data_IF_295575573193
#
_entry.id   IF_295575573193
#
_cell.length_a   1.000
_cell.length_b   1.000
_cell.length_c   1.000
_cell.angle_alpha   90.00
_cell.angle_beta   90.00
_cell.angle_gamma   90.00
#
_symmetry.space_group_name_H-M   'P 1'
#
loop_
_entity.id
_entity.type
_entity.pdbx_description
1 polymer ?
#
# COMPACT_ATOMS: atom_id res chain seq x y z
N UNK A 1 15.55 -19.41 -0.11
CA UNK A 1 16.85 -18.58 -1.32
C UNK A 1 15.91 -18.04 -2.39
N UNK A 2 14.41 -18.08 -2.50
CA UNK A 2 14.03 -17.39 -3.98
C UNK A 2 13.57 -16.06 -3.34
N UNK A 3 13.09 -15.77 -2.31
CA UNK A 3 13.06 -14.72 -2.01
C UNK A 3 13.84 -13.01 -1.96
N UNK A 4 14.82 -13.60 -2.14
CA UNK A 4 16.48 -12.48 -2.03
C UNK A 4 16.42 -11.93 -3.53
N UNK A 5 15.85 -12.65 -4.78
CA UNK A 5 16.26 -12.43 -6.39
C UNK A 5 15.02 -10.97 -6.83
N UNK A 6 14.04 -11.02 -5.57
CA UNK A 6 12.73 -10.49 -6.20
C UNK A 6 13.07 -8.66 -5.74
N UNK A 7 13.73 -8.77 -4.79
CA UNK A 7 14.14 -7.35 -4.14
C UNK A 7 14.85 -6.40 -5.07
N UNK A 8 14.15 -5.22 -4.82
CA UNK A 8 15.61 -4.17 -5.83
C UNK A 8 15.63 -4.84 -7.27
N UNK A 9 14.74 -5.56 -7.71
CA UNK A 9 15.53 -6.35 -9.12
C UNK A 9 16.85 -7.28 -9.02
N UNK A 10 17.12 -7.87 -8.14
CA UNK A 10 18.35 -8.32 -7.23
C UNK A 10 19.11 -7.66 -7.42
N UNK A 11 19.12 -5.80 -7.13
CA UNK A 11 20.20 -5.41 -7.11
C UNK A 11 20.80 -5.41 -5.28
N UNK A 12 19.77 -5.35 -4.58
CA UNK A 12 19.91 -5.26 -2.69
C UNK A 12 20.46 -6.95 -2.73
N UNK A 13 20.40 -8.17 -3.54
CA UNK A 13 20.96 -9.58 -3.43
C UNK A 13 22.02 -9.15 -4.05
N UNK A 14 22.40 -8.70 -4.62
CA UNK A 14 23.87 -8.24 -5.53
C UNK A 14 24.93 -7.77 -4.22
N UNK A 15 24.56 -6.40 -3.98
CA UNK A 15 24.84 -5.76 -2.64
C UNK A 15 25.11 -6.30 -1.69
N UNK A 16 24.59 -7.25 -1.01
CA UNK A 16 25.13 -8.30 -0.14
C UNK A 16 25.40 -9.03 -0.21
N UNK A 17 26.09 -9.89 -1.44
CA UNK A 17 27.23 -10.04 -2.02
C UNK A 17 28.51 -9.90 -1.79
N UNK A 18 28.51 -8.38 -2.51
CA UNK A 18 29.56 -7.64 -2.87
C UNK A 18 30.11 -6.93 -1.45
N UNK A 19 29.29 -7.05 -0.36
CA UNK A 19 29.22 -6.28 1.17
C UNK A 19 29.73 -7.53 1.84
N UNK A 20 29.83 -8.86 1.50
CA UNK A 20 30.44 -10.33 2.22
C UNK A 20 31.99 -10.11 1.62
N UNK A 21 31.91 -9.73 0.21
CA UNK A 21 33.75 -9.71 0.37
C UNK A 21 34.45 -8.56 0.27
N UNK A 22 33.76 -7.41 0.68
CA UNK A 22 34.13 -5.78 1.01
C UNK A 22 33.28 -4.97 1.57
N UNK A 23 33.14 -5.88 3.17
CA UNK A 23 32.33 -4.96 4.19
C UNK A 23 32.33 -3.64 4.27
N UNK A 24 33.63 -2.56 3.90
CA UNK A 24 33.25 -1.50 4.37
C UNK A 24 33.43 -1.11 3.00
N UNK A 25 32.76 -1.24 1.99
CA UNK A 25 32.54 -0.77 0.75
C UNK A 25 31.48 0.75 0.70
N UNK A 26 31.30 1.76 0.72
CA UNK A 26 30.55 3.03 0.81
C UNK A 26 29.59 3.03 0.01
N UNK A 27 29.55 2.58 -1.55
CA UNK A 27 28.74 2.04 -2.53
C UNK A 27 28.27 1.30 -2.61
N UNK A 28 28.44 -0.26 -1.97
CA UNK A 28 27.51 -1.19 -1.99
C UNK A 28 26.36 -1.15 -1.09
N UNK A 29 27.24 -0.68 0.40
CA UNK A 29 26.28 -0.06 1.30
C UNK A 29 25.04 0.39 1.12
N UNK A 30 25.78 1.80 0.43
CA UNK A 30 24.28 2.65 -0.25
C UNK A 30 23.18 1.93 -1.37
N UNK A 31 24.35 1.23 -2.18
CA UNK A 31 22.94 0.29 -3.22
C UNK A 31 22.47 -0.46 -2.15
N UNK A 32 22.87 -1.37 -1.44
CA UNK A 32 22.09 -2.37 -0.46
C UNK A 32 20.82 -1.61 0.19
N UNK A 33 21.19 0.11 0.82
CA UNK A 33 20.24 0.36 1.81
C UNK A 33 18.95 0.71 1.31
N UNK A 34 19.43 1.42 -0.46
CA UNK A 34 18.22 2.20 -1.32
C UNK A 34 17.56 0.94 -2.20
N UNK A 35 18.11 -0.08 -2.00
CA UNK A 35 17.16 -1.18 -3.02
C UNK A 35 16.44 -2.61 -1.79
N UNK A 36 16.73 -2.32 -0.25
CA UNK A 36 16.30 -3.01 0.58
C UNK A 36 15.14 -2.27 1.03
N UNK A 37 13.55 -2.70 1.61
CA UNK A 37 12.73 -2.12 2.33
C UNK A 37 13.08 -1.81 3.55
N UNK A 38 12.59 -0.22 3.43
CA UNK A 38 12.52 0.12 5.06
C UNK A 38 12.26 -1.04 6.29
N UNK A 39 12.70 -0.66 6.83
CA UNK A 39 12.46 -2.44 7.93
C UNK A 39 11.09 -1.77 8.64
N UNK A 40 10.63 -0.73 9.19
CA UNK A 40 9.50 0.07 9.87
C UNK A 40 9.18 1.85 9.28
N UNK A 41 10.85 1.99 9.73
CA UNK A 41 10.35 3.91 9.56
C UNK A 41 10.95 3.91 8.59
N UNK A 42 11.49 5.54 8.19
CA UNK A 42 11.96 5.56 6.88
C UNK A 42 11.28 5.47 5.32
N UNK A 43 12.06 6.02 4.28
CA UNK A 43 11.40 5.65 2.97
C UNK A 43 12.98 5.24 2.27
N UNK A 44 12.84 3.98 1.63
CA UNK A 44 13.98 3.85 0.12
C UNK A 44 13.64 3.93 -0.56
N UNK A 45 14.31 3.75 -1.68
CA UNK A 45 14.34 4.37 -3.49
C UNK A 45 13.31 2.94 -3.54
N UNK A 46 13.15 1.98 -3.09
CA UNK A 46 12.67 0.58 -3.56
C UNK A 46 10.84 1.04 -3.12
N UNK A 47 10.69 1.31 -1.93
CA UNK A 47 9.22 1.92 -1.44
C UNK A 47 8.68 2.84 -1.88
N UNK A 48 9.21 3.56 -3.15
CA UNK A 48 8.60 4.34 -3.80
C UNK A 48 8.08 3.84 -4.89
N UNK A 49 8.29 2.17 -5.20
CA UNK A 49 7.39 2.26 -6.54
C UNK A 49 6.02 1.89 -6.15
N UNK A 50 5.66 1.57 -5.20
CA UNK A 50 4.16 1.30 -4.79
C UNK A 50 3.54 2.78 -4.96
N UNK A 51 3.71 3.91 -4.17
CA UNK A 51 3.20 5.11 -4.58
C UNK A 51 3.20 5.56 -6.01
N UNK A 52 4.40 5.32 -6.45
CA UNK A 52 4.74 5.88 -7.92
C UNK A 52 3.78 5.30 -9.11
N UNK A 53 3.35 3.71 -8.96
CA UNK A 53 2.20 3.18 -9.47
C UNK A 53 0.66 3.74 -9.01
N UNK A 54 0.28 4.00 -7.97
CA UNK A 54 -0.82 4.75 -6.94
C UNK A 54 -0.48 5.90 -7.82
N UNK A 55 0.44 6.93 -7.55
CA UNK A 55 0.27 8.17 -8.72
C UNK A 55 -0.18 8.29 -10.14
N UNK A 56 0.66 7.50 -10.93
CA UNK A 56 0.45 6.90 -12.03
C UNK A 56 -1.13 6.65 -12.41
N UNK A 57 -1.68 6.17 -11.40
CA UNK A 57 -3.06 5.63 -11.94
C UNK A 57 -4.31 6.83 -11.99
N UNK A 58 -3.46 7.51 -11.15
CA UNK A 58 -4.53 9.02 -10.56
C UNK A 58 -4.17 9.61 -11.90
N UNK A 59 -2.86 10.12 -12.24
CA UNK A 59 -2.65 10.80 -13.80
C UNK A 59 -3.37 9.95 -14.75
N UNK A 60 -3.61 9.02 -15.06
CA UNK A 60 -3.94 8.33 -16.23
C UNK A 60 -5.09 8.36 -16.03
N UNK A 61 -6.09 8.99 -14.92
CA UNK A 61 -7.74 8.40 -15.04
C UNK A 61 -8.03 9.98 -15.33
N UNK A 62 -7.17 11.20 -15.18
CA UNK A 62 -7.93 12.40 -15.65
C UNK A 62 -7.72 12.37 -17.15
N UNK A 63 -7.00 11.73 -18.04
CA UNK A 63 -6.79 11.47 -19.50
C UNK A 63 -7.92 10.83 -19.95
N UNK A 64 -7.92 9.67 -19.39
CA UNK A 64 -9.02 8.17 -19.35
C UNK A 64 -10.49 8.72 -19.73
N UNK A 65 -10.67 9.52 -18.23
CA UNK A 65 -12.01 9.74 -18.28
C UNK A 65 -12.82 10.84 -19.18
N UNK A 66 -11.81 11.99 -19.28
CA UNK A 66 -11.54 13.67 -20.22
C UNK A 66 -12.02 12.37 -21.43
N UNK A 67 -11.31 11.75 -21.87
CA UNK A 67 -11.81 10.69 -23.43
C UNK A 67 -13.29 10.29 -23.42
N UNK A 68 -13.42 9.74 -22.61
CA UNK A 68 -14.74 9.03 -22.43
C UNK A 68 -15.83 10.04 -22.33
N UNK A 69 -15.85 11.33 -21.32
CA UNK A 69 -16.80 12.27 -21.51
C UNK A 69 -17.05 13.16 -23.07
N UNK A 70 -15.54 12.92 -24.05
CA UNK A 70 -15.81 13.69 -25.27
C UNK A 70 -16.53 12.58 -26.11
N UNK A 71 -16.67 10.93 -25.90
CA UNK A 71 -17.00 10.01 -26.87
C UNK A 71 -18.71 9.67 -25.98
N UNK A 72 -19.10 11.07 -25.22
CA UNK A 72 -20.51 11.15 -24.74
C UNK A 72 -20.84 10.23 -23.50
N UNK A 73 -19.90 9.69 -23.11
CA UNK A 73 -20.37 9.11 -22.03
C UNK A 73 -20.70 9.52 -20.76
N UNK A 74 -22.00 8.86 -20.14
CA UNK A 74 -22.84 9.38 -18.97
C UNK A 74 -21.70 9.51 -17.65
N UNK A 75 -22.01 10.09 -16.71
CA UNK A 75 -21.46 10.33 -15.29
C UNK A 75 -21.54 8.78 -14.71
N UNK A 76 -22.88 8.03 -14.65
CA UNK A 76 -23.36 7.10 -14.44
C UNK A 76 -22.41 5.89 -15.08
N UNK A 77 -22.29 6.05 -16.04
CA UNK A 77 -21.51 4.59 -17.44
C UNK A 77 -20.24 5.02 -16.72
N UNK A 78 -19.69 5.72 -16.97
CA UNK A 78 -18.16 6.36 -16.30
C UNK A 78 -17.84 5.84 -14.86
N UNK A 79 -18.96 5.86 -13.88
CA UNK A 79 -18.65 5.28 -12.53
C UNK A 79 -18.74 3.64 -12.72
N UNK A 80 -19.79 3.64 -13.37
CA UNK A 80 -20.01 1.91 -13.38
C UNK A 80 -18.41 1.03 -13.61
N UNK A 81 -17.92 1.63 -14.89
CA UNK A 81 -16.76 1.35 -15.24
C UNK A 81 -15.80 1.75 -14.74
N UNK A 82 -16.12 2.70 -13.76
CA UNK A 82 -14.57 2.62 -12.28
C UNK A 82 -14.73 1.42 -11.74
N UNK A 83 -15.94 1.11 -11.00
CA UNK A 83 -16.72 -0.10 -10.09
C UNK A 83 -16.10 -1.65 -10.48
N UNK A 84 -16.22 -1.53 -11.74
CA UNK A 84 -16.05 -2.88 -12.82
C UNK A 84 -14.75 -3.34 -12.76
N UNK A 85 -13.93 -1.73 -13.36
CA UNK A 85 -12.19 -2.05 -12.89
C UNK A 85 -11.67 -1.91 -11.61
N UNK A 86 -12.36 -1.46 -10.72
CA UNK A 86 -12.22 -1.99 -9.18
C UNK A 86 -12.28 -3.35 -8.74
N UNK A 87 -13.41 -3.40 -9.10
CA UNK A 87 -13.73 -5.43 -8.68
C UNK A 87 -12.59 -6.57 -10.01
N UNK A 88 -12.28 -5.98 -11.28
CA UNK A 88 -11.37 -6.73 -11.55
C UNK A 88 -9.56 -6.51 -11.52
N UNK A 89 -9.57 -5.48 -10.69
CA UNK A 89 -8.17 -5.08 -9.96
C UNK A 89 -8.58 -5.98 -8.87
N UNK A 90 -8.91 -6.28 -7.90
CA UNK A 90 -9.34 -6.82 -6.52
C UNK A 90 -9.21 -8.70 -6.71
N UNK A 91 -9.89 -8.74 -7.82
CA UNK A 91 -9.99 -10.38 -8.34
C UNK A 91 -8.91 -10.83 -9.43
N UNK A 92 -8.04 -9.92 -9.96
CA UNK A 92 -6.89 -10.10 -10.42
C UNK A 92 -5.76 -10.03 -9.30
N UNK A 93 -6.15 -9.05 -8.12
CA UNK A 93 -5.36 -9.08 -6.79
C UNK A 93 -5.30 -10.48 -6.17
N UNK A 94 -6.63 -10.60 -5.53
CA UNK A 94 -6.86 -12.53 -4.82
C UNK A 94 -6.04 -13.58 -5.93
N UNK A 95 -6.73 -13.55 -7.38
CA UNK A 95 -6.47 -14.36 -8.19
C UNK A 95 -4.25 -14.86 -8.02
N UNK A 96 -3.72 -13.70 -8.02
CA UNK A 96 -2.16 -13.53 -8.23
C UNK A 96 -1.72 -13.88 -6.77
N UNK A 97 -2.26 -13.35 -6.06
CA UNK A 97 -1.50 -13.86 -4.47
C UNK A 97 -1.76 -15.24 -3.86
N UNK A 98 -3.51 -16.11 -4.56
CA UNK A 98 -3.67 -17.30 -4.26
C UNK A 98 -2.63 -18.30 -5.28
N UNK A 99 -2.23 -17.91 -6.55
CA UNK A 99 -1.21 -18.72 -7.34
C UNK A 99 -1.18 -19.87 -7.17
N UNK A 100 -0.68 -20.98 -7.09
CA UNK A 100 -0.90 -22.21 -7.58
C UNK A 100 -1.61 -22.84 -6.00
N UNK A 101 -1.88 -22.18 -5.08
CA UNK A 101 -2.35 -22.47 -3.72
C UNK A 101 -3.63 -23.62 -3.99
N UNK A 102 -3.82 -23.97 -3.31
CA UNK A 102 -5.25 -25.10 -2.97
C UNK A 102 -6.36 -24.41 -2.38
N UNK A 103 -6.38 -23.41 -1.31
CA UNK A 103 -7.29 -22.25 -1.12
C UNK A 103 -6.62 -21.04 -1.75
N UNK A 104 -7.95 -20.31 -2.00
CA UNK A 104 -8.09 -18.99 -2.02
C UNK A 104 -7.22 -18.13 -0.95
N UNK A 105 -6.27 -17.52 -1.23
CA UNK A 105 -5.87 -16.78 -0.45
C UNK A 105 -6.52 -15.06 -0.32
N UNK A 106 -7.38 -14.57 0.40
CA UNK A 106 -8.26 -13.36 0.89
C UNK A 106 -7.51 -12.58 1.57
N UNK A 107 -6.39 -11.44 0.67
CA UNK A 107 -5.47 -10.60 1.10
C UNK A 107 -5.51 -9.78 0.09
N UNK A 108 -5.58 -8.29 0.84
CA UNK A 108 -6.04 -7.14 -0.12
C UNK A 108 -4.70 -6.21 -0.10
N UNK A 109 -3.59 -6.70 0.44
CA UNK A 109 -2.47 -5.87 0.51
C UNK A 109 -1.05 -4.83 -0.24
N UNK A 110 -1.68 -6.28 -1.34
CA UNK A 110 -0.92 -6.25 -2.78
C UNK A 110 -1.37 -4.66 -3.62
N UNK A 111 -0.60 -4.13 -4.26
CA UNK A 111 -1.04 -2.89 -5.06
C UNK A 111 -2.38 -3.36 -5.94
N UNK A 112 -2.41 -4.01 -6.79
CA UNK A 112 -3.84 -3.94 -7.36
C UNK A 112 -4.72 -3.98 -6.95
N UNK A 113 -4.89 -4.16 -5.43
CA UNK A 113 -5.84 -4.45 -4.21
C UNK A 113 -6.12 -3.02 -3.88
N UNK A 114 -4.98 -2.81 -3.85
CA UNK A 114 -4.76 -1.30 -3.27
C UNK A 114 -5.47 -0.53 -4.09
N UNK A 115 -5.10 0.02 -5.22
CA UNK A 115 -5.89 0.64 -6.03
C UNK A 115 -7.32 0.25 -6.47
N UNK A 116 -7.87 -1.08 -6.71
CA UNK A 116 -8.87 -1.06 -7.04
C UNK A 116 -10.02 -0.72 -5.50
N UNK A 117 -9.89 -0.61 -4.63
CA UNK A 117 -10.27 -0.44 -3.29
C UNK A 117 -10.53 1.18 -3.25
N UNK A 118 -9.14 1.67 -3.58
CA UNK A 118 -9.12 3.13 -3.93
C UNK A 118 -10.17 3.82 -5.02
N UNK A 119 -9.98 2.73 -6.25
CA UNK A 119 -10.28 3.63 -7.24
C UNK A 119 -11.94 3.90 -8.00
N UNK A 120 -13.07 3.66 -7.26
CA UNK A 120 -13.98 4.08 -7.33
C UNK A 120 -14.00 5.72 -6.66
N UNK A 121 -13.33 5.72 -5.10
CA UNK A 121 -12.95 7.03 -4.41
C UNK A 121 -12.54 7.84 -5.32
N UNK A 122 -11.92 7.35 -5.87
CA UNK A 122 -10.63 8.53 -6.55
C UNK A 122 -11.61 8.78 -8.08
N UNK A 123 -12.55 7.91 -8.71
CA UNK A 123 -13.63 8.46 -9.62
C UNK A 123 -14.27 9.56 -9.19
N UNK A 124 -15.22 9.34 -7.68
CA UNK A 124 -15.39 10.57 -7.19
C UNK A 124 -14.88 12.07 -6.75
N UNK A 125 -13.43 12.20 -6.91
CA UNK A 125 -12.51 13.18 -6.90
C UNK A 125 -12.48 13.74 -8.18
N UNK A 126 -12.94 12.92 -9.36
CA UNK A 126 -12.78 13.50 -10.97
C UNK A 126 -13.06 14.52 -11.33
N UNK A 127 -12.67 15.91 -11.70
CA UNK A 127 -13.42 16.79 -12.48
C UNK A 127 -14.40 17.52 -11.44
N UNK A 128 -13.92 17.56 -9.57
CA UNK A 128 -13.87 18.38 -8.78
C UNK A 128 -13.44 19.55 -8.90
N UNK A 129 -12.56 19.93 -9.16
CA UNK A 129 -11.73 20.81 -8.86
C UNK A 129 -10.97 20.83 -7.95
N UNK A 130 -9.37 21.37 -8.15
CA UNK A 130 -8.28 21.26 -7.62
C UNK A 130 -8.52 20.94 -5.45
N UNK A 131 -9.39 22.73 -5.25
CA UNK A 131 -10.21 22.44 -3.84
C UNK A 131 -10.71 21.20 -3.14
N UNK A 132 -11.46 20.96 -3.75
CA UNK A 132 -12.37 19.30 -3.51
C UNK A 132 -11.05 18.00 -3.43
N UNK A 133 -10.27 18.23 -4.63
CA UNK A 133 -9.16 17.16 -4.32
C UNK A 133 -7.95 17.65 -3.44
N UNK A 134 -7.55 18.66 -2.99
CA UNK A 134 -6.91 18.77 -2.08
C UNK A 134 -7.19 18.07 -0.58
N UNK A 135 -8.45 18.60 -0.21
CA UNK A 135 -9.42 18.21 0.84
C UNK A 135 -9.88 16.89 0.75
N UNK A 136 -10.19 16.52 -0.03
CA UNK A 136 -10.18 14.67 -0.03
C UNK A 136 -9.24 14.11 -0.11
N UNK A 137 -8.00 14.63 -0.32
CA UNK A 137 -6.65 14.18 0.12
C UNK A 137 -5.89 14.11 1.76
N UNK A 138 -6.46 15.38 1.67
CA UNK A 138 -6.26 15.84 3.57
C UNK A 138 -6.77 15.24 4.10
N UNK A 139 -8.46 14.95 3.60
CA UNK A 139 -9.02 14.11 4.37
C UNK A 139 -8.83 12.46 4.61
N UNK A 140 -8.67 12.52 3.77
CA UNK A 140 -8.30 10.36 3.77
C UNK A 140 -7.01 10.55 4.62
N UNK A 141 -5.69 11.32 4.67
CA UNK A 141 -4.58 11.26 5.54
C UNK A 141 -4.95 11.49 7.17
N UNK A 142 -5.92 12.42 7.08
CA UNK A 142 -5.98 13.27 8.65
C UNK A 142 -6.81 12.16 9.15
N UNK A 143 -7.77 11.45 8.63
CA UNK A 143 -8.62 10.14 8.88
C UNK A 143 -7.95 9.52 9.85
N UNK A 144 -7.30 8.96 8.83
CA UNK A 144 -6.13 7.74 8.67
C UNK A 144 -5.30 8.18 9.96
N UNK A 145 -4.75 9.33 10.19
CA UNK A 145 -3.85 9.61 10.87
C UNK A 145 -5.02 9.69 12.99
N UNK A 146 -6.12 10.60 12.84
CA UNK A 146 -7.18 10.72 13.94
C UNK A 146 -7.22 9.11 14.16
N UNK A 147 -7.81 7.89 13.30
CA UNK A 147 -7.92 6.48 13.51
C UNK A 147 -6.68 6.30 14.49
N UNK A 148 -5.50 6.29 13.87
CA UNK A 148 -4.46 5.44 14.53
C UNK A 148 -4.46 6.05 15.99
N UNK A 149 -4.39 7.48 16.14
CA UNK A 149 -4.28 7.94 17.43
C UNK A 149 -5.88 7.83 18.13
N UNK A 150 -6.52 7.74 18.43
CA UNK A 150 -7.88 7.04 18.65
C UNK A 150 -8.09 5.53 18.97
N UNK A 151 -7.47 4.98 18.60
CA UNK A 151 -6.92 3.21 18.52
C UNK A 151 -6.06 3.13 19.60
N UNK A 152 -4.94 4.24 19.98
CA UNK A 152 -3.88 4.26 21.27
C UNK A 152 -2.69 3.56 20.56
N UNK A 153 -2.93 2.46 19.85
CA UNK A 153 -1.77 1.28 20.45
C UNK A 153 -2.03 0.49 21.53
N UNK A 154 -0.84 -0.12 21.37
CA UNK A 154 -0.86 -1.11 22.56
C UNK A 154 1.10 -0.59 22.91
N UNK A 155 1.70 -0.71 24.00
CA UNK A 155 3.16 -0.80 24.19
C UNK A 155 4.12 -1.72 24.25
N UNK A 156 3.05 -2.80 24.28
CA UNK A 156 3.76 -4.44 24.06
C UNK A 156 3.68 -4.18 22.31
N UNK A 157 4.98 -5.14 21.99
CA UNK A 157 5.17 -5.77 20.58
C UNK A 157 4.23 -6.08 20.09
N UNK A 158 3.45 -6.12 19.08
CA UNK A 158 2.37 -6.71 18.12
C UNK A 158 2.91 -7.75 17.63
N UNK A 159 1.16 -8.39 17.19
CA UNK A 159 1.68 -9.75 16.43
C UNK A 159 2.93 -10.37 15.50
N UNK A 160 3.32 -11.05 16.09
CA UNK A 160 4.48 -11.42 15.03
C UNK A 160 6.07 -10.93 14.92
N UNK A 161 5.86 -9.85 16.31
CA UNK A 161 7.35 -8.43 16.21
C UNK A 161 7.93 -8.95 17.55
N UNK A 162 9.17 -9.57 17.37
CA UNK A 162 10.10 -9.92 18.73
C UNK A 162 10.07 -8.35 19.72
N UNK A 163 10.57 -8.66 20.50
CA UNK A 163 10.89 -7.81 21.75
C UNK A 163 12.06 -7.05 20.96
N UNK A 164 13.11 -7.97 20.79
CA UNK A 164 14.69 -7.10 19.87
C UNK A 164 14.05 -6.13 18.88
N UNK A 165 13.64 -6.38 18.27
CA UNK A 165 12.62 -6.10 17.04
C UNK A 165 12.12 -4.72 17.27
N UNK A 166 11.34 -4.60 18.33
CA UNK A 166 10.49 -3.16 18.49
C UNK A 166 11.32 -2.60 19.23
N UNK A 167 12.08 -2.86 20.15
CA UNK A 167 13.27 -2.13 20.84
C UNK A 167 14.01 -1.05 19.81
N UNK A 168 14.37 -1.85 18.39
CA UNK A 168 15.68 -1.29 17.69
C UNK A 168 14.75 -0.54 16.65
N UNK A 169 13.74 -0.82 15.96
CA UNK A 169 12.54 0.22 14.95
C UNK A 169 11.38 0.96 15.72
N UNK A 170 11.12 0.71 16.65
CA UNK A 170 9.72 0.81 17.62
C UNK A 170 9.82 1.98 18.29
N UNK A 171 11.03 2.08 18.96
CA UNK A 171 10.93 2.68 20.37
C UNK A 171 11.29 4.29 20.69
N UNK A 172 11.10 4.90 19.34
CA UNK A 172 11.04 6.09 19.19
C UNK A 172 9.44 6.66 18.87
N UNK A 173 8.89 5.38 18.58
CA UNK A 173 7.32 5.60 18.13
C UNK A 173 6.38 5.79 19.18
N UNK A 174 5.08 6.42 18.97
CA UNK A 174 4.19 6.34 19.58
C UNK A 174 3.36 5.15 19.57
N UNK A 175 2.79 4.17 20.49
CA UNK A 175 2.10 2.79 20.36
C UNK A 175 1.15 2.47 19.43
N UNK A 176 0.53 3.81 19.01
CA UNK A 176 -0.53 4.09 18.02
C UNK A 176 0.06 3.26 16.38
N UNK A 177 1.82 3.61 16.32
CA UNK A 177 2.03 3.29 14.59
C UNK A 177 2.97 2.01 15.07
N UNK A 178 3.02 1.31 16.20
CA UNK A 178 3.81 -0.36 16.38
C UNK A 178 3.19 -1.25 15.39
N UNK A 179 4.15 -2.00 14.56
CA UNK A 179 3.88 -2.80 13.95
C UNK A 179 2.73 -3.98 14.41
N UNK A 180 1.66 -3.98 13.41
CA UNK A 180 0.68 -5.59 13.91
C UNK A 180 0.00 -4.81 15.29
N UNK A 181 -0.12 -3.80 15.70
CA UNK A 181 -0.59 -3.03 16.86
C UNK A 181 -1.94 -2.06 16.58
N UNK A 182 -1.65 -1.82 15.50
CA UNK A 182 -2.41 -0.41 14.92
C UNK A 182 -3.88 -0.76 14.62
N UNK A 183 -4.62 -0.06 14.79
CA UNK A 183 -6.23 0.49 14.29
C UNK A 183 -6.45 -0.51 12.50
N UNK A 184 -5.30 -0.37 11.79
CA UNK A 184 -5.46 -1.17 10.79
C UNK A 184 -5.55 -2.37 10.73
N UNK A 185 -4.33 -2.93 11.57
CA UNK A 185 -4.01 -4.67 12.13
C UNK A 185 -5.40 -4.84 12.77
N UNK A 186 -5.65 -4.24 13.48
CA UNK A 186 -7.23 -4.63 14.40
C UNK A 186 -8.44 -5.06 13.69
N UNK A 187 -8.19 -3.84 12.06
CA UNK A 187 -9.35 -4.21 11.33
C UNK A 187 -9.48 -5.36 10.44
N UNK A 188 -7.78 -6.06 10.06
CA UNK A 188 -7.40 -6.70 9.19
C UNK A 188 -7.61 -8.27 10.04
N UNK A 189 -7.43 -8.45 11.62
CA UNK A 189 -7.96 -9.53 12.34
C UNK A 189 -9.26 -9.64 12.23
N UNK A 190 -10.23 -8.85 12.46
CA UNK A 190 -11.33 -8.74 11.68
C UNK A 190 -12.15 -9.50 10.19
N UNK A 191 -11.72 -8.15 9.51
CA UNK A 191 -12.44 -8.82 8.43
C UNK A 191 -11.65 -9.53 7.39
N UNK A 192 -10.52 -9.95 7.14
CA UNK A 192 -9.91 -11.17 6.46
C UNK A 192 -10.44 -12.56 7.21
N UNK A 193 -10.93 -12.71 8.90
CA UNK A 193 -11.40 -13.84 8.96
C UNK A 193 -13.01 -13.97 9.20
N UNK A 194 -13.05 -13.19 8.25
CA UNK A 194 -15.01 -13.04 7.21
C UNK A 194 -14.65 -14.37 6.34
N UNK A 195 -13.55 -13.93 5.62
CA UNK A 195 -13.24 -14.81 4.82
C UNK A 195 -13.19 -16.52 4.69
N UNK A 196 -13.28 -17.79 3.74
CA UNK A 196 -12.54 -18.82 4.12
C UNK A 196 -11.42 -18.93 3.99
N UNK A 197 -10.69 -19.27 5.23
CA UNK A 197 -9.24 -19.88 5.14
C UNK A 197 -9.36 -21.06 6.54
N UNK A 198 -7.51 -21.66 5.72
CA UNK A 198 -6.79 -22.86 6.69
C UNK A 198 -6.96 -22.72 7.84
N UNK A 199 -6.14 -21.40 8.08
CA UNK A 199 -6.09 -21.22 9.57
C UNK A 199 -6.48 -19.61 9.82
N UNK A 200 -7.10 -18.95 10.81
CA UNK A 200 -7.60 -18.06 11.04
C UNK A 200 -6.08 -17.02 11.09
N UNK A 201 -6.20 -15.52 10.28
CA UNK A 201 -5.47 -14.46 10.18
C UNK A 201 -5.26 -13.98 11.62
N UNK A 202 -3.70 -13.57 11.85
CA UNK A 202 -3.53 -13.22 12.94
C UNK A 202 -2.69 -12.17 12.76
N UNK A 203 -1.61 -11.92 11.71
CA UNK A 203 -0.80 -10.86 11.43
C UNK A 203 -0.63 -10.73 10.02
N UNK A 204 0.07 -9.78 9.06
CA UNK A 204 0.66 -9.60 8.27
C UNK A 204 2.83 -9.47 8.81
N UNK A 205 3.41 -10.43 8.05
CA UNK A 205 4.48 -10.31 8.21
C UNK A 205 5.34 -9.18 7.77
N UNK A 206 5.08 -8.58 6.87
CA UNK A 206 5.08 -7.21 6.16
C UNK A 206 5.03 -6.08 7.05
N UNK A 207 3.73 -6.11 8.06
CA UNK A 207 3.03 -5.35 8.67
C UNK A 207 1.87 -4.65 7.46
N UNK A 208 1.68 -4.92 6.25
CA UNK A 208 0.87 -4.57 5.44
C UNK A 208 -0.36 -4.89 5.73
N UNK A 209 -1.50 -3.68 5.64
CA UNK A 209 -2.98 -4.30 5.80
C UNK A 209 -3.64 -3.30 5.05
N UNK A 210 -5.18 -4.33 4.73
CA UNK A 210 -6.04 -3.90 3.68
C UNK A 210 -6.39 -2.25 3.59
N UNK A 211 -6.54 -1.69 4.81
CA UNK A 211 -7.12 -0.23 5.07
C UNK A 211 -5.78 0.97 4.47
N UNK A 212 -4.83 0.16 4.44
CA UNK A 212 -3.49 1.13 3.50
C UNK A 212 -4.08 1.66 2.07
N UNK A 213 -5.08 1.06 1.64
CA UNK A 213 -5.57 2.17 0.43
C UNK A 213 -6.05 3.24 1.02
N UNK A 214 -6.54 3.54 2.06
CA UNK A 214 -7.32 5.06 2.72
C UNK A 214 -6.16 6.09 2.53
N UNK A 215 -5.35 6.18 2.74
CA UNK A 215 -3.74 7.23 2.99
C UNK A 215 -3.26 6.52 1.05
N UNK A 216 -3.41 5.68 0.67
CA UNK A 216 -3.11 5.64 -0.79
C UNK A 216 -3.68 6.23 -1.73
N UNK A 217 -5.11 6.48 -1.23
CA UNK A 217 -6.05 7.35 -2.42
C UNK A 217 -5.59 8.64 -2.50
N UNK A 218 -4.79 9.35 -1.22
CA UNK A 218 -4.34 10.73 -0.66
C UNK A 218 -3.05 10.75 -2.52
N UNK A 219 -2.18 9.78 -2.57
CA UNK A 219 -1.59 10.09 -3.55
C UNK A 219 -2.03 9.43 -4.96
N UNK A 220 -2.86 8.70 -5.07
CA UNK A 220 -3.81 9.15 -6.29
C UNK A 220 -4.65 10.20 -6.91
N UNK A 221 -5.20 10.54 -5.72
CA UNK A 221 -5.81 12.15 -5.96
C UNK A 221 -4.45 13.18 -6.44
N UNK A 222 -3.42 12.82 -6.11
CA UNK A 222 -2.06 14.19 -6.06
C UNK A 222 -1.85 13.53 -7.65
N UNK A 223 -1.61 12.56 -8.38
CA UNK A 223 -1.99 11.84 -9.58
C UNK A 223 -2.75 12.26 -10.43
N UNK A 224 -4.13 12.73 -10.15
CA UNK A 224 -5.28 13.00 -10.39
C UNK A 224 -5.23 14.87 -10.52
N UNK A 225 -4.84 15.31 -9.34
CA UNK A 225 -4.33 16.86 -9.55
C UNK A 225 -3.62 17.35 -10.94
N UNK A 226 -2.47 16.43 -10.99
CA UNK A 226 -1.18 16.51 -11.51
C UNK A 226 -1.95 16.49 -12.99
N UNK A 227 -3.03 15.66 -13.47
CA UNK A 227 -3.32 15.31 -14.62
C UNK A 227 -4.33 16.07 -15.12
N UNK A 228 -5.17 16.56 -14.46
CA UNK A 228 -5.90 17.71 -14.63
C UNK A 228 -5.27 19.17 -14.63
N UNK A 229 -4.39 19.18 -14.36
CA UNK A 229 -3.80 20.40 -14.42
C UNK A 229 -3.31 20.70 -16.22
#
# INVERSE_FOLDING_TARGET
MVSLAFNGFGLAATADLHLKVAPDSAFWRAVYAQWEHGAWVGCTFWDLIMPAFTFMVGLAMAYSYVRRQREGHTTAQMFRHACVRALLLIALAVFLTTGTGKETQWIFTNVLAQIGLGYPLLFLCWNRGYRVQALAAAAALGLTWIAFVLHGGSTAPGAGVTAAWSAQHEAHLAAAWHKNANVFHAFDVWFLNLFPRASPFVFNVGGYQTLNFIPNLATMIFGLMAGEW
#
